data_IF_294811713338
#
_entry.id   IF_294811713338
#
_cell.length_a   1.000
_cell.length_b   1.000
_cell.length_c   1.000
_cell.angle_alpha   90.00
_cell.angle_beta   90.00
_cell.angle_gamma   90.00
#
_symmetry.space_group_name_H-M   'P 1'
#
loop_
_entity.id
_entity.type
_entity.pdbx_description
1 polymer ?
#
# COMPACT_ATOMS: atom_id res chain seq x y z
N UNK A 1 0.57 -6.69 -13.14
CA UNK A 1 1.28 -8.30 -13.29
C UNK A 1 0.14 -9.12 -14.27
N UNK A 2 -0.89 -9.66 -13.26
CA UNK A 2 -2.25 -9.75 -14.12
C UNK A 2 -2.51 -9.69 -16.06
N UNK A 3 -2.46 -8.36 -15.94
CA UNK A 3 -2.99 -7.69 -16.82
C UNK A 3 -1.82 -7.81 -18.42
N UNK A 4 -0.82 -7.57 -17.89
CA UNK A 4 1.12 -7.70 -19.13
C UNK A 4 0.90 -9.59 -19.04
N UNK A 5 0.37 -10.50 -18.48
CA UNK A 5 0.83 -11.75 -18.33
C UNK A 5 -0.30 -12.96 -18.76
N UNK A 6 -1.49 -12.03 -18.83
CA UNK A 6 -2.64 -12.99 -18.76
C UNK A 6 -3.56 -12.05 -19.45
N UNK A 7 -3.67 -10.60 -19.78
CA UNK A 7 -4.59 -9.75 -20.58
C UNK A 7 -5.76 -9.94 -19.51
N UNK A 8 -5.14 -9.75 -18.43
CA UNK A 8 -6.36 -9.71 -17.58
C UNK A 8 -7.04 -8.04 -16.97
N UNK A 9 -7.98 -7.43 -17.59
CA UNK A 9 -8.47 -6.12 -17.60
C UNK A 9 -9.23 -5.85 -15.95
N UNK A 10 -8.65 -4.70 -15.29
CA UNK A 10 -9.26 -4.38 -14.10
C UNK A 10 -10.16 -3.24 -14.66
N UNK A 11 -11.45 -3.62 -13.75
CA UNK A 11 -12.74 -3.01 -14.49
C UNK A 11 -13.19 -2.41 -13.05
N UNK A 12 -12.88 -2.96 -11.63
CA UNK A 12 -13.00 -1.90 -10.77
C UNK A 12 -12.08 -1.82 -9.79
N UNK A 13 -12.12 -0.53 -8.92
CA UNK A 13 -11.13 -0.52 -7.85
C UNK A 13 -12.33 -0.15 -6.41
N UNK A 14 -10.96 -1.07 -5.79
CA UNK A 14 -12.05 -0.59 -4.01
C UNK A 14 -11.73 0.57 -3.35
N UNK A 15 -13.03 1.00 -3.09
CA UNK A 15 -12.97 2.33 -1.76
C UNK A 15 -13.03 2.03 -0.62
N UNK A 16 -11.37 2.53 0.14
CA UNK A 16 -11.94 2.22 1.66
C UNK A 16 -11.61 3.32 2.51
N UNK A 17 -12.22 3.56 3.07
CA UNK A 17 -12.54 4.73 4.25
C UNK A 17 -12.75 6.29 3.20
N UNK A 18 -13.72 6.09 1.93
CA UNK A 18 -13.98 6.87 1.06
C UNK A 18 -13.30 7.66 -0.06
N UNK A 19 -12.13 6.61 0.04
CA UNK A 19 -10.65 6.92 -1.09
C UNK A 19 -10.69 5.75 -1.79
N UNK A 20 -10.42 5.77 -2.86
CA UNK A 20 -10.06 4.95 -3.95
C UNK A 20 -8.69 5.27 -4.02
N UNK A 21 -7.65 5.60 -3.49
CA UNK A 21 -6.15 5.98 -3.33
C UNK A 21 -5.62 5.92 -2.05
N UNK A 22 -4.30 5.07 -1.90
CA UNK A 22 -3.75 5.43 -0.57
C UNK A 22 -2.20 5.41 -0.94
N UNK A 23 -1.21 5.67 -0.14
CA UNK A 23 0.28 6.09 0.27
C UNK A 23 0.61 5.05 0.36
N UNK A 24 2.39 4.78 0.21
CA UNK A 24 3.18 4.97 1.16
C UNK A 24 3.80 5.82 2.03
N UNK A 25 4.21 5.33 3.13
CA UNK A 25 4.38 6.23 4.53
C UNK A 25 6.17 5.77 5.07
N UNK A 26 6.94 6.66 4.92
CA UNK A 26 8.03 6.59 5.83
C UNK A 26 8.08 6.88 7.46
N UNK A 27 7.95 5.89 8.03
CA UNK A 27 8.08 6.12 9.42
C UNK A 27 9.14 5.83 10.44
N UNK A 28 9.25 6.80 11.12
CA UNK A 28 10.96 7.27 12.02
C UNK A 28 10.27 7.10 13.59
N UNK A 29 10.89 6.68 14.34
CA UNK A 29 10.76 7.77 16.22
C UNK A 29 10.58 8.86 16.21
N UNK A 30 9.62 9.76 17.29
CA UNK A 30 9.28 10.96 17.69
C UNK A 30 10.65 11.17 18.25
N UNK A 31 11.08 10.57 19.10
CA UNK A 31 12.41 10.75 20.14
C UNK A 31 13.53 10.37 19.31
N UNK A 32 13.43 10.23 17.90
CA UNK A 32 14.81 10.41 17.46
C UNK A 32 15.21 11.32 16.43
N UNK A 33 16.05 12.68 17.15
CA UNK A 33 16.21 14.06 16.60
C UNK A 33 16.68 13.88 15.44
N UNK A 34 17.76 12.71 15.01
CA UNK A 34 18.76 12.75 13.98
C UNK A 34 17.81 12.26 12.75
N UNK A 35 16.92 12.20 12.91
CA UNK A 35 15.55 11.95 11.52
C UNK A 35 14.15 12.85 11.52
N UNK A 36 14.58 14.02 10.52
CA UNK A 36 13.64 15.00 10.73
C UNK A 36 13.14 15.11 9.06
N UNK A 37 13.83 13.90 8.52
CA UNK A 37 13.60 14.64 6.69
C UNK A 37 13.68 13.01 6.33
N UNK A 38 13.67 12.70 4.67
CA UNK A 38 13.56 11.69 4.21
C UNK A 38 15.20 11.34 3.77
N UNK A 39 16.26 12.64 3.93
CA UNK A 39 17.36 12.77 3.61
C UNK A 39 18.46 11.82 4.95
N UNK A 40 18.11 12.44 5.49
CA UNK A 40 18.20 11.54 7.58
C UNK A 40 18.09 10.14 7.34
N UNK A 41 17.89 9.69 6.28
CA UNK A 41 17.56 8.01 6.23
C UNK A 41 19.33 7.47 5.70
N UNK A 42 19.99 8.56 4.80
CA UNK A 42 21.10 7.91 4.51
C UNK A 42 21.85 7.65 5.45
N UNK A 43 22.37 6.35 5.46
CA UNK A 43 23.15 4.83 6.10
C UNK A 43 21.99 4.52 7.83
N UNK A 44 20.79 4.73 7.42
CA UNK A 44 20.22 4.69 8.77
C UNK A 44 19.59 2.82 8.11
N UNK A 45 18.93 2.61 8.90
CA UNK A 45 18.76 0.89 9.31
C UNK A 45 17.12 0.98 8.96
N UNK A 46 16.62 0.36 7.84
CA UNK A 46 15.32 0.61 7.10
C UNK A 46 14.59 -1.00 7.47
N UNK A 47 13.73 -0.71 7.92
CA UNK A 47 12.60 -2.62 7.87
C UNK A 47 11.88 -2.03 6.11
N UNK A 48 11.60 -2.77 5.33
CA UNK A 48 10.25 -2.73 4.50
C UNK A 48 9.72 -4.52 4.84
N UNK A 49 8.39 -4.18 3.99
CA UNK A 49 7.16 -5.66 4.22
C UNK A 49 7.71 -6.49 3.26
N UNK A 50 7.87 -6.99 2.10
CA UNK A 50 7.94 -7.49 1.69
C UNK A 50 8.75 -7.54 0.17
N UNK A 51 9.41 -7.96 -1.03
CA UNK A 51 9.82 -7.48 -2.00
C UNK A 51 8.73 -6.53 -3.19
N UNK A 52 8.00 -7.72 -3.21
CA UNK A 52 6.47 -7.51 -3.98
C UNK A 52 5.79 -6.11 -3.68
N UNK A 53 5.59 -5.49 -1.75
CA UNK A 53 4.84 -5.41 -1.81
C UNK A 53 4.75 -3.67 -2.40
N UNK A 54 3.90 -2.94 -2.74
CA UNK A 54 3.94 -1.73 -3.83
C UNK A 54 3.87 -0.39 -2.08
N UNK A 55 3.27 -0.10 -1.63
CA UNK A 55 3.68 0.63 -0.24
C UNK A 55 4.58 0.09 0.71
N UNK A 56 4.68 -1.05 0.65
CA UNK A 56 5.90 -1.05 2.02
C UNK A 56 7.28 -1.26 1.17
N UNK A 57 7.41 -1.13 -0.13
CA UNK A 57 9.00 -1.66 -0.84
C UNK A 57 9.35 -0.89 -1.62
N UNK A 58 8.07 -1.02 -2.80
CA UNK A 58 8.25 -0.82 -4.25
C UNK A 58 8.12 0.75 -4.41
N UNK A 59 7.24 1.19 -4.18
CA UNK A 59 7.36 3.00 -4.15
C UNK A 59 8.05 3.67 -3.25
N UNK A 60 8.58 3.05 -2.13
CA UNK A 60 9.88 3.73 -1.46
C UNK A 60 10.96 3.43 -1.70
N UNK A 61 11.15 2.58 -2.38
CA UNK A 61 12.99 2.28 -3.05
C UNK A 61 12.87 3.15 -4.34
N UNK A 62 11.99 3.46 -4.92
CA UNK A 62 11.98 4.46 -6.19
C UNK A 62 12.46 5.95 -5.73
N UNK A 63 11.39 6.08 -4.68
CA UNK A 63 11.51 7.24 -3.75
C UNK A 63 13.17 7.22 -3.41
N UNK A 64 13.53 7.02 -2.36
CA UNK A 64 14.55 6.20 -2.15
C UNK A 64 16.10 6.94 -3.08
N UNK A 65 15.60 6.20 -4.55
CA UNK A 65 16.54 6.01 -5.77
C UNK A 65 16.44 7.48 -6.51
N UNK A 66 15.20 8.11 -6.67
CA UNK A 66 14.73 9.47 -7.38
C UNK A 66 15.78 10.36 -6.74
N UNK A 67 15.52 10.19 -4.90
CA UNK A 67 16.07 11.68 -4.05
C UNK A 67 17.41 10.80 -3.87
N UNK A 68 18.09 10.10 -4.15
CA UNK A 68 20.03 9.50 -4.63
C UNK A 68 19.93 8.79 -2.94
N UNK A 69 18.84 8.90 -2.29
CA UNK A 69 19.62 8.45 -0.65
C UNK A 69 19.86 7.00 -0.82
N UNK A 70 21.03 6.64 -0.16
CA UNK A 70 21.87 5.30 0.54
C UNK A 70 21.24 4.97 1.64
N UNK A 71 20.07 4.15 1.90
CA UNK A 71 20.38 3.66 3.25
C UNK A 71 21.27 2.85 3.96
N UNK A 72 21.37 2.32 5.12
CA UNK A 72 22.05 1.13 5.71
C UNK A 72 21.75 -0.41 5.48
N UNK A 73 21.35 -1.10 6.31
CA UNK A 73 21.29 -2.11 6.60
C UNK A 73 19.61 -1.70 6.20
N UNK A 74 19.18 -3.65 5.41
CA UNK A 74 17.53 -3.14 5.09
C UNK A 74 17.06 -4.16 5.61
N UNK A 75 15.87 -4.69 5.86
CA UNK A 75 15.27 -6.05 6.34
C UNK A 75 13.71 -6.00 5.67
N UNK A 76 14.00 -7.08 5.78
CA UNK A 76 12.20 -7.20 5.38
C UNK A 76 11.08 -8.31 6.25
N UNK A 77 10.42 -7.67 7.07
CA UNK A 77 9.75 -8.05 8.41
C UNK A 77 8.41 -8.42 7.81
N UNK A 78 7.89 -9.08 6.72
CA UNK A 78 7.13 -9.78 5.80
C UNK A 78 5.40 -8.82 6.27
N UNK A 79 5.69 -8.26 6.73
CA UNK A 79 4.01 -7.31 7.53
C UNK A 79 4.35 -6.11 7.70
N UNK A 80 3.47 -5.63 7.47
CA UNK A 80 3.38 -4.07 7.58
C UNK A 80 3.18 -3.93 9.46
N UNK A 81 2.27 -4.50 10.43
CA UNK A 81 2.54 -4.86 11.96
C UNK A 81 3.75 -4.80 12.40
N UNK A 82 4.35 -5.67 11.88
CA UNK A 82 6.11 -6.08 12.38
C UNK A 82 6.68 -5.09 11.65
N UNK A 83 6.76 -4.20 10.83
CA UNK A 83 7.68 -2.37 10.69
C UNK A 83 7.16 -1.78 11.38
N UNK A 84 6.03 -1.60 11.99
CA UNK A 84 5.76 -0.78 12.68
C UNK A 84 6.12 -0.94 14.38
N UNK A 85 6.40 -2.56 14.28
CA UNK A 85 7.04 -2.76 16.14
C UNK A 85 8.32 -3.10 16.33
N UNK A 86 8.85 -2.80 14.89
CA UNK A 86 10.41 -2.99 14.90
C UNK A 86 10.62 -1.84 15.05
N UNK A 87 10.04 -0.89 14.43
CA UNK A 87 10.46 1.12 14.53
C UNK A 87 10.36 1.02 15.93
N UNK A 88 9.12 0.59 16.64
CA UNK A 88 8.77 1.27 17.86
C UNK A 88 10.27 0.41 18.71
N UNK A 89 10.06 -1.12 19.07
CA UNK A 89 10.97 -1.55 19.60
C UNK A 89 12.84 -0.71 19.38
N UNK A 90 12.58 0.05 18.45
CA UNK A 90 14.28 0.41 17.89
C UNK A 90 15.38 -0.59 17.30
N UNK A 91 14.65 -1.62 16.53
CA UNK A 91 15.29 -2.50 15.80
C UNK A 91 16.11 -1.86 14.73
N UNK A 92 14.58 -0.94 13.78
CA UNK A 92 15.44 -0.63 13.15
C UNK A 92 14.82 1.36 13.37
N UNK A 93 15.67 2.15 12.48
CA UNK A 93 15.19 3.95 12.69
C UNK A 93 14.39 3.96 11.70
N UNK A 94 13.87 3.43 10.67
CA UNK A 94 12.73 3.91 10.01
C UNK A 94 12.44 2.48 9.58
N UNK A 95 10.99 2.73 8.86
CA UNK A 95 10.52 1.64 7.81
C UNK A 95 9.35 2.16 6.93
N UNK A 96 9.23 1.48 5.71
CA UNK A 96 7.97 2.00 4.88
C UNK A 96 6.92 0.75 5.09
N UNK A 97 5.58 1.84 5.49
CA UNK A 97 3.99 0.65 5.00
C UNK A 97 2.84 1.60 4.55
N UNK A 98 2.06 1.34 4.75
CA UNK A 98 0.86 1.60 3.98
C UNK A 98 0.28 3.34 4.94
N UNK A 99 -0.10 4.16 3.74
CA UNK A 99 -0.92 5.74 4.41
C UNK A 99 -1.90 5.24 3.63
N UNK A 100 -3.12 5.24 5.08
CA UNK A 100 -4.89 6.08 3.84
C UNK A 100 -4.64 6.97 5.44
N UNK A 101 -5.53 8.25 4.42
CA UNK A 101 -6.12 8.98 5.46
C UNK A 101 -7.12 8.55 6.72
N UNK A 102 -6.93 9.38 7.78
CA UNK A 102 -7.69 9.59 9.04
C UNK A 102 -9.25 9.41 8.23
N UNK A 103 -10.30 8.68 9.27
CA UNK A 103 -11.59 8.28 9.02
C UNK A 103 -12.12 8.43 10.34
N UNK A 104 -13.19 9.50 10.60
CA UNK A 104 -14.11 9.36 12.12
C UNK A 104 -13.18 9.84 12.67
N UNK A 105 -12.16 10.63 12.77
CA UNK A 105 -10.75 10.65 14.18
C UNK A 105 -9.91 9.77 14.06
N UNK A 106 -9.83 8.54 13.57
CA UNK A 106 -9.12 7.84 14.18
C UNK A 106 -7.88 7.53 12.50
N UNK A 107 -6.92 6.79 13.27
CA UNK A 107 -6.23 6.86 11.68
C UNK A 107 -6.36 5.48 11.55
N UNK A 108 -5.88 5.34 9.93
CA UNK A 108 -6.45 4.16 9.24
C UNK A 108 -4.89 3.97 8.58
N UNK A 109 -3.73 3.79 8.82
CA UNK A 109 -2.67 3.78 8.26
C UNK A 109 -1.91 2.66 9.04
N UNK A 110 -0.82 2.07 8.81
CA UNK A 110 -0.34 0.92 9.07
C UNK A 110 0.00 0.70 11.27
N UNK A 111 0.40 2.10 11.43
CA UNK A 111 0.20 2.25 13.39
C UNK A 111 -1.07 1.61 13.67
N UNK A 112 -2.14 1.71 13.08
CA UNK A 112 -3.40 1.07 14.22
C UNK A 112 -3.23 -0.44 14.27
N UNK A 113 -2.76 -0.92 13.38
CA UNK A 113 -2.07 -2.76 13.24
C UNK A 113 -2.17 -2.83 14.93
N UNK A 114 -1.13 -2.35 15.04
CA UNK A 114 -0.50 -2.34 16.51
C UNK A 114 -0.76 -1.39 17.74
N UNK A 115 -2.09 -1.27 17.41
CA UNK A 115 -2.45 -0.58 18.80
C UNK A 115 -3.08 -1.16 19.98
N UNK A 116 -3.12 -2.60 19.73
CA UNK A 116 -3.80 -3.32 20.76
C UNK A 116 -2.06 -3.66 21.43
N UNK A 117 -1.26 -3.74 21.33
CA UNK A 117 0.28 -4.19 21.53
C UNK A 117 0.77 -2.76 22.36
N UNK A 118 0.62 -1.48 21.16
CA UNK A 118 1.26 -0.09 21.40
C UNK A 118 0.16 0.66 21.54
N UNK A 119 -0.10 0.98 22.65
CA UNK A 119 -1.43 2.04 22.56
C UNK A 119 -0.81 4.06 22.66
N UNK A 120 0.10 3.80 22.74
CA UNK A 120 0.82 5.04 22.14
C UNK A 120 1.54 5.33 20.83
N UNK A 121 1.62 4.32 20.23
CA UNK A 121 1.89 4.13 18.83
C UNK A 121 2.26 5.68 18.07
N UNK A 122 0.94 6.32 17.90
CA UNK A 122 1.07 7.65 17.52
C UNK A 122 1.35 8.39 17.55
N UNK A 123 1.67 8.82 19.40
CA UNK A 123 2.78 9.68 19.92
C UNK A 123 4.14 9.27 19.65
N UNK A 124 4.54 8.12 19.51
CA UNK A 124 5.55 7.39 19.59
C UNK A 124 6.73 7.54 17.99
N UNK A 125 6.00 7.31 16.69
CA UNK A 125 5.90 7.28 15.47
C UNK A 125 5.41 8.01 14.66
N UNK A 126 6.34 8.88 13.85
CA UNK A 126 6.08 9.94 13.35
C UNK A 126 6.15 9.53 11.99
N UNK A 127 5.17 9.93 10.94
CA UNK A 127 5.72 10.22 9.77
C UNK A 127 6.70 11.14 8.97
N UNK A 128 7.69 10.63 8.05
CA UNK A 128 8.79 11.30 7.81
C UNK A 128 8.39 11.81 6.32
N UNK A 129 7.72 10.81 5.57
CA UNK A 129 7.51 11.14 3.94
C UNK A 129 5.92 10.16 3.71
N UNK A 130 5.47 11.18 2.50
CA UNK A 130 4.22 10.39 1.98
C UNK A 130 4.49 10.79 0.44
N UNK A 131 4.57 9.09 -0.46
CA UNK A 131 4.85 9.35 -1.62
C UNK A 131 3.57 9.74 -2.18
N UNK A 132 3.52 9.32 -3.54
CA UNK A 132 2.20 9.81 -4.74
C UNK A 132 1.32 8.87 -4.44
N UNK A 133 0.26 9.10 -4.65
CA UNK A 133 -0.66 8.07 -4.67
C UNK A 133 -0.90 6.31 -5.29
N UNK A 134 -1.20 5.66 -4.60
CA UNK A 134 -1.43 4.54 -5.40
C UNK A 134 -2.92 3.87 -5.48
N UNK A 135 -3.44 3.34 -6.67
CA UNK A 135 -4.72 3.10 -6.93
C UNK A 135 -4.65 2.01 -5.91
N UNK A 136 -5.62 1.89 -4.96
CA UNK A 136 -6.37 0.60 -4.23
C UNK A 136 -6.33 -0.70 -5.20
N UNK A 137 -6.76 -1.74 -4.61
CA UNK A 137 -6.63 -2.89 -5.29
C UNK A 137 -7.83 -2.97 -6.38
N UNK A 138 -7.52 -3.70 -7.86
CA UNK A 138 -8.42 -3.61 -8.49
C UNK A 138 -9.08 -4.53 -8.57
N UNK A 139 -10.42 -4.91 -8.79
CA UNK A 139 -11.02 -6.16 -9.17
C UNK A 139 -10.92 -6.18 -10.85
N UNK A 140 -10.27 -7.45 -11.15
CA UNK A 140 -9.16 -7.87 -12.62
C UNK A 140 -10.46 -9.33 -13.05
N UNK A 141 -10.57 -9.17 -14.16
CA UNK A 141 -11.70 -9.99 -14.91
C UNK A 141 -10.66 -10.59 -16.17
N UNK A 142 -10.60 -11.96 -15.70
CA UNK A 142 -9.94 -12.56 -16.83
C UNK A 142 -9.81 -12.53 -18.72
N UNK A 143 -8.97 -12.68 -19.23
CA UNK A 143 -9.23 -12.32 -20.82
C UNK A 143 -10.24 -13.48 -21.54
N UNK A 144 -11.14 -13.38 -21.86
CA UNK A 144 -11.97 -13.55 -22.57
C UNK A 144 -13.24 -13.97 -22.11
N UNK A 145 -13.55 -13.41 -20.96
CA UNK A 145 -15.13 -13.05 -20.38
C UNK A 145 -15.90 -11.76 -21.69
N UNK A 146 -16.91 -12.51 -22.11
CA UNK A 146 -18.02 -11.97 -23.14
C UNK A 146 -17.88 -10.28 -22.36
N UNK A 147 -17.86 -9.14 -23.44
CA UNK A 147 -18.57 -8.30 -22.55
C UNK A 147 -19.79 -7.80 -21.94
N UNK A 148 -20.73 -7.99 -22.87
CA UNK A 148 -22.02 -8.23 -21.94
C UNK A 148 -22.05 -9.22 -20.47
N UNK A 149 -21.23 -10.20 -20.12
CA UNK A 149 -20.81 -10.52 -18.94
C UNK A 149 -20.14 -9.58 -18.24
N UNK A 150 -19.37 -8.99 -18.60
CA UNK A 150 -18.10 -8.31 -17.73
C UNK A 150 -19.11 -7.17 -17.04
N UNK A 151 -19.98 -6.65 -17.80
CA UNK A 151 -21.03 -5.30 -17.82
C UNK A 151 -22.27 -5.97 -16.70
N UNK A 152 -22.90 -6.38 -17.16
CA UNK A 152 -23.57 -7.63 -15.72
C UNK A 152 -22.35 -7.76 -14.40
N UNK A 153 -21.34 -8.26 -14.28
CA UNK A 153 -21.05 -8.27 -13.53
C UNK A 153 -20.52 -7.10 -12.57
N UNK A 154 -20.22 -6.59 -13.77
CA UNK A 154 -19.54 -4.91 -12.49
C UNK A 154 -20.34 -4.53 -11.95
N UNK A 155 -22.00 -3.95 -12.60
CA UNK A 155 -22.72 -3.76 -12.03
C UNK A 155 -23.10 -4.37 -10.66
N UNK A 156 -23.55 -5.98 -10.84
CA UNK A 156 -23.65 -6.72 -9.64
C UNK A 156 -22.61 -6.33 -8.44
N UNK A 157 -21.50 -6.49 -8.57
CA UNK A 157 -20.43 -5.93 -7.45
C UNK A 157 -20.40 -4.99 -7.03
N UNK A 158 -21.10 -3.56 -7.85
CA UNK A 158 -21.28 -2.33 -7.03
C UNK A 158 -22.27 -2.33 -6.53
N UNK A 159 -23.50 -2.83 -6.79
CA UNK A 159 -24.70 -3.06 -5.95
C UNK A 159 -24.92 -3.81 -5.00
N UNK A 160 -23.80 -5.47 -4.85
CA UNK A 160 -23.35 -5.82 -3.75
C UNK A 160 -22.76 -4.80 -2.76
N UNK A 161 -21.61 -3.94 -3.20
CA UNK A 161 -21.34 -3.16 -2.01
C UNK A 161 -21.93 -1.89 -1.46
N UNK A 162 -23.32 -1.64 -2.31
CA UNK A 162 -23.97 -0.95 -1.53
C UNK A 162 -25.11 -1.57 -0.28
N UNK A 163 -25.01 -3.12 -0.89
CA UNK A 163 -26.33 -3.42 0.02
C UNK A 163 -25.31 -3.72 1.36
N UNK A 164 -26.43 -3.81 2.75
CA UNK A 164 -26.15 -3.40 3.78
C UNK A 164 -25.21 -4.90 4.18
N UNK A 165 -25.61 -5.79 4.14
CA UNK A 165 -25.22 -7.33 3.96
C UNK A 165 -24.09 -7.27 3.18
N UNK A 166 -23.56 -6.99 1.86
CA UNK A 166 -22.71 -6.93 1.17
C UNK A 166 -21.33 -5.90 1.41
N UNK A 167 -21.69 -4.56 2.04
CA UNK A 167 -20.98 -3.40 2.30
C UNK A 167 -20.58 -4.50 4.06
N UNK A 168 -20.92 -4.98 4.33
CA UNK A 168 -20.67 -5.55 5.71
C UNK A 168 -19.47 -6.54 5.56
N UNK A 169 -19.76 -7.71 4.61
CA UNK A 169 -19.01 -8.63 4.35
C UNK A 169 -17.71 -8.28 3.97
N UNK A 170 -17.72 -7.14 2.66
CA UNK A 170 -16.40 -6.39 2.05
C UNK A 170 -15.96 -4.98 3.00
N UNK A 171 -15.99 -5.19 4.45
CA UNK A 171 -15.27 -4.34 5.21
C UNK A 171 -14.68 -5.18 6.19
N UNK A 172 -15.18 -6.22 6.60
CA UNK A 172 -15.22 -7.38 7.26
C UNK A 172 -13.97 -8.07 6.86
N UNK A 173 -13.52 -8.18 5.06
CA UNK A 173 -12.81 -8.98 4.88
C UNK A 173 -11.46 -8.12 4.55
N UNK A 174 -11.78 -7.23 4.24
CA UNK A 174 -10.48 -6.46 3.57
C UNK A 174 -10.92 -4.69 3.74
N UNK A 175 -11.58 -4.33 4.81
CA UNK A 175 -11.67 -2.88 4.50
C UNK A 175 -12.53 -2.16 3.41
N UNK A 176 -13.20 -2.65 2.24
CA UNK A 176 -13.58 -2.02 1.29
C UNK A 176 -14.99 -1.52 1.60
N UNK A 177 -15.23 -0.38 1.75
CA UNK A 177 -16.32 0.47 2.01
C UNK A 177 -17.04 0.68 0.58
N UNK A 178 -16.75 0.00 -0.50
CA UNK A 178 -17.79 0.60 -1.75
C UNK A 178 -16.50 0.16 -2.85
N UNK A 179 -17.06 0.08 -3.87
CA UNK A 179 -16.15 -0.37 -5.36
C UNK A 179 -16.93 0.96 -6.33
N UNK A 180 -15.88 0.70 -7.07
CA UNK A 180 -16.00 1.85 -8.67
C UNK A 180 -15.52 1.63 -9.43
N UNK A 181 -15.95 1.94 -10.87
CA UNK A 181 -15.83 1.09 -12.15
C UNK A 181 -14.30 2.27 -12.63
N UNK A 182 -13.42 1.24 -12.64
CA UNK A 182 -11.96 1.44 -13.02
C UNK A 182 -11.92 0.98 -14.12
N UNK A 183 -10.03 1.21 -14.47
CA UNK A 183 -9.54 0.81 -16.43
C UNK A 183 -7.82 0.51 -15.58
N UNK A 184 -7.62 -0.02 -16.48
CA UNK A 184 -6.25 -0.57 -16.64
C UNK A 184 -4.82 0.87 -16.64
N UNK A 185 -5.50 1.82 -17.42
CA UNK A 185 -5.17 3.28 -16.94
C UNK A 185 -4.72 3.70 -16.06
N UNK A 186 -5.77 3.37 -14.60
CA UNK A 186 -5.62 3.91 -13.65
C UNK A 186 -4.29 3.46 -13.05
N UNK A 187 -3.68 1.99 -13.13
CA UNK A 187 -2.40 1.39 -12.86
C UNK A 187 -1.13 1.83 -13.85
N UNK A 188 -0.79 2.62 -14.78
CA UNK A 188 -0.19 2.90 -15.43
C UNK A 188 1.12 3.91 -14.62
N UNK A 189 0.91 4.51 -13.53
CA UNK A 189 1.86 4.87 -12.77
C UNK A 189 2.26 3.64 -12.33
N UNK A 190 1.64 2.75 -12.16
CA UNK A 190 2.09 1.84 -11.06
C UNK A 190 3.42 0.29 -12.02
N UNK A 191 2.76 0.24 -12.92
CA UNK A 191 3.86 0.23 -14.35
C UNK A 191 4.57 0.42 -14.53
N UNK A 192 5.11 2.15 -15.20
CA UNK A 192 6.00 2.86 -15.06
C UNK A 192 6.84 2.31 -13.89
N UNK A 193 6.07 2.87 -12.42
CA UNK A 193 7.58 2.77 -11.73
C UNK A 193 8.76 1.13 -11.10
N UNK A 194 7.56 0.55 -12.22
CA UNK A 194 7.98 -1.47 -11.95
C UNK A 194 9.30 -0.91 -12.67
N UNK A 195 8.99 -0.79 -14.29
CA UNK A 195 10.11 -0.09 -15.33
C UNK A 195 11.31 0.36 -14.58
N UNK A 196 10.88 1.60 -13.46
CA UNK A 196 11.83 2.46 -13.63
C UNK A 196 12.69 1.57 -12.66
N UNK A 197 12.37 0.80 -11.74
CA UNK A 197 12.89 0.02 -10.64
C UNK A 197 13.73 -1.32 -11.58
N UNK A 198 13.42 -1.24 -12.97
CA UNK A 198 14.18 -2.65 -13.59
C UNK A 198 13.42 -3.96 -13.02
N UNK A 199 12.18 -3.92 -12.68
CA UNK A 199 11.56 -5.22 -11.76
C UNK A 199 10.42 -5.20 -13.06
N UNK A 200 10.23 -6.54 -13.47
CA UNK A 200 9.00 -7.71 -14.15
C UNK A 200 8.27 -8.27 -13.21
N UNK A 201 6.86 -8.37 -13.59
CA UNK A 201 5.78 -9.08 -13.10
C UNK A 201 6.55 -10.47 -12.64
N UNK A 202 7.06 -10.85 -13.71
CA UNK A 202 8.06 -12.65 -13.57
C UNK A 202 9.15 -12.45 -11.93
N UNK A 203 9.42 -11.48 -12.55
CA UNK A 203 10.89 -11.10 -11.01
C UNK A 203 9.94 -11.23 -9.51
N UNK A 204 9.07 -10.84 -9.72
CA UNK A 204 8.50 -10.77 -8.68
C UNK A 204 7.64 -11.68 -8.10
N UNK A 205 7.21 -12.88 -8.50
CA UNK A 205 6.24 -13.50 -8.84
C UNK A 205 7.27 -14.93 -8.52
N UNK A 206 8.96 -15.13 -8.72
CA UNK A 206 9.42 -15.43 -8.40
C UNK A 206 9.99 -15.53 -6.42
N UNK A 207 9.79 -14.97 -5.99
CA UNK A 207 9.94 -14.41 -4.53
C UNK A 207 8.70 -15.21 -3.76
#
# INVERSE_FOLDING_TARGET
MAHQKYGAQALLTSIRFGHSTYRSQILARTDDESIKSLADLKGKRVAFVDPASTSGYLLPLKLFKDRKIKTGKTVFAMKHDNVVSMIYQKQVDAGATFYTPPAEGEIQDARRLVFAQYPDVEKKIKIVELTDEIPNEPVVFRKGIPEAMKSKLVDAFIELARRPDGKEALTKVSSITDLKKSSDAEYKAVREMLTALGKSAESLMRL
#
